data_IF_041897161273
#
_entry.id   IF_041897161273
#
_cell.length_a   1.000
_cell.length_b   1.000
_cell.length_c   1.000
_cell.angle_alpha   90.00
_cell.angle_beta   90.00
_cell.angle_gamma   90.00
#
_symmetry.space_group_name_H-M   'P 1'
#
loop_
_entity.id
_entity.type
_entity.pdbx_description
1 polymer ?
#
# COMPACT_ATOMS: atom_id res chain seq x y z
N UNK A 1 -27.10 51.46 28.96
CA UNK A 1 -27.17 50.44 30.06
C UNK A 1 -26.74 49.12 28.83
N UNK A 2 -25.51 48.89 29.26
CA UNK A 2 -24.59 48.20 28.74
C UNK A 2 -23.66 47.38 29.93
N UNK A 3 -23.52 46.80 30.49
CA UNK A 3 -22.44 46.16 31.61
C UNK A 3 -21.48 44.91 31.38
N UNK A 4 -20.35 45.27 30.70
CA UNK A 4 -19.09 44.21 29.94
C UNK A 4 -18.44 43.87 31.29
N UNK A 5 -18.80 42.58 31.87
CA UNK A 5 -18.26 41.99 32.58
C UNK A 5 -16.78 41.01 32.44
N UNK A 6 -15.48 42.01 32.50
CA UNK A 6 -14.41 41.04 32.12
C UNK A 6 -14.20 40.24 33.56
N UNK A 7 -14.07 38.97 33.13
CA UNK A 7 -13.43 37.69 33.43
C UNK A 7 -12.20 37.74 33.36
N UNK A 8 -11.21 38.06 34.46
CA UNK A 8 -9.86 37.69 34.93
C UNK A 8 -9.60 36.29 35.18
N UNK A 9 -9.00 35.39 34.64
CA UNK A 9 -8.90 33.88 34.98
C UNK A 9 -7.32 33.93 35.22
N UNK A 10 -6.58 33.92 36.17
CA UNK A 10 -5.57 33.54 36.81
C UNK A 10 -5.16 32.25 36.59
N UNK A 11 -4.43 31.37 35.31
CA UNK A 11 -4.11 30.18 35.28
C UNK A 11 -2.97 29.75 36.32
N UNK A 12 -2.93 29.59 37.40
CA UNK A 12 -1.94 28.95 38.02
C UNK A 12 -1.04 27.79 37.02
N UNK A 13 -0.29 27.71 37.01
CA UNK A 13 1.31 26.96 36.42
C UNK A 13 1.30 26.09 37.52
N UNK A 14 0.84 25.01 37.55
CA UNK A 14 1.56 23.92 38.63
C UNK A 14 2.75 23.12 38.23
N UNK A 15 4.17 23.40 39.02
CA UNK A 15 5.03 22.07 37.95
C UNK A 15 4.74 21.34 38.89
N UNK A 16 4.34 20.07 38.11
CA UNK A 16 4.31 18.80 38.11
C UNK A 16 4.99 18.36 38.10
N UNK A 17 6.70 17.97 38.83
CA UNK A 17 7.50 17.06 38.43
C UNK A 17 6.92 15.86 38.74
N UNK A 18 6.92 15.00 37.78
CA UNK A 18 5.90 13.67 37.57
C UNK A 18 7.47 12.80 37.26
N UNK A 19 8.51 12.51 38.47
CA UNK A 19 9.32 11.65 38.30
C UNK A 19 8.35 10.19 38.09
N UNK A 20 7.83 10.05 36.55
CA UNK A 20 7.43 8.69 36.48
C UNK A 20 8.88 7.68 35.39
N UNK A 21 8.88 7.01 35.71
CA UNK A 21 9.54 6.45 34.41
C UNK A 21 8.85 6.17 33.70
N UNK A 22 8.03 6.43 32.71
CA UNK A 22 7.30 5.65 31.85
C UNK A 22 8.53 4.70 30.90
N UNK A 23 8.83 3.61 30.53
CA UNK A 23 9.56 3.56 29.41
C UNK A 23 8.68 3.75 28.25
N UNK A 24 8.62 4.96 28.02
CA UNK A 24 7.97 5.26 26.58
C UNK A 24 8.68 4.36 25.24
N UNK A 25 7.94 2.98 25.00
CA UNK A 25 8.98 2.55 23.54
C UNK A 25 8.68 3.94 22.61
N UNK A 26 9.82 4.10 22.36
CA UNK A 26 10.22 4.99 21.06
C UNK A 26 9.63 4.64 19.90
N UNK A 27 8.97 5.40 19.64
CA UNK A 27 8.13 5.26 18.33
C UNK A 27 8.79 5.11 17.07
N UNK A 28 9.90 5.58 16.68
CA UNK A 28 10.62 5.47 15.70
C UNK A 28 11.51 4.09 15.45
N UNK A 29 11.42 3.10 16.05
CA UNK A 29 12.49 2.18 16.07
C UNK A 29 12.26 1.19 15.13
N UNK A 30 11.03 1.06 14.30
CA UNK A 30 11.08 -0.09 13.10
C UNK A 30 12.04 0.26 12.08
N UNK A 31 12.82 -0.93 11.94
CA UNK A 31 13.93 -0.48 10.54
C UNK A 31 12.90 -0.76 9.42
N UNK A 32 13.12 0.32 8.87
CA UNK A 32 13.22 0.28 7.24
C UNK A 32 13.70 -0.14 6.07
N UNK A 33 13.74 -0.54 5.06
CA UNK A 33 14.25 -0.99 3.54
C UNK A 33 13.00 -0.20 2.19
N UNK A 34 13.59 0.52 1.71
CA UNK A 34 12.74 0.50 0.49
C UNK A 34 13.61 -0.16 -0.81
N UNK A 35 12.61 -0.51 -1.17
CA UNK A 35 13.34 -1.26 -3.15
C UNK A 35 12.47 -0.67 -3.83
N UNK A 36 12.76 0.21 -4.77
CA UNK A 36 12.43 0.39 -5.48
C UNK A 36 13.23 -0.10 -7.14
N UNK A 37 12.50 -0.01 -8.38
CA UNK A 37 13.19 0.34 -9.65
C UNK A 37 14.89 0.13 -9.92
N UNK A 38 15.36 -1.38 -9.99
CA UNK A 38 16.54 -1.00 -10.12
C UNK A 38 17.85 -1.17 -9.36
N UNK A 39 17.52 -0.65 -8.12
CA UNK A 39 18.49 -0.36 -7.32
C UNK A 39 18.95 -1.79 -6.55
N UNK A 40 19.75 -2.19 -6.48
CA UNK A 40 20.53 -2.63 -4.94
C UNK A 40 19.69 -2.85 -3.65
N UNK A 41 19.47 -3.55 -3.40
CA UNK A 41 19.00 -3.04 -1.63
C UNK A 41 19.89 -2.61 -0.75
N UNK A 42 20.01 -1.06 -1.02
CA UNK A 42 20.78 0.00 -0.66
C UNK A 42 19.74 0.84 1.07
N UNK A 43 20.82 0.37 1.82
CA UNK A 43 20.56 1.23 3.43
C UNK A 43 19.47 0.65 3.95
N UNK A 44 19.47 0.22 4.90
CA UNK A 44 18.57 -0.07 6.36
C UNK A 44 18.78 1.36 6.63
N UNK A 45 17.61 2.04 6.89
CA UNK A 45 16.66 3.06 7.33
C UNK A 45 17.07 3.15 9.10
N UNK A 46 17.93 3.87 9.67
CA UNK A 46 18.30 4.48 11.48
C UNK A 46 18.54 5.66 11.55
N UNK A 47 17.45 6.12 12.49
CA UNK A 47 16.60 7.22 12.73
C UNK A 47 17.50 8.92 12.02
N UNK A 48 18.80 8.67 12.07
CA UNK A 48 19.68 10.39 12.27
C UNK A 48 18.77 11.33 10.93
N UNK A 49 18.32 10.27 9.69
CA UNK A 49 18.18 11.12 8.23
C UNK A 49 17.21 10.98 7.98
N UNK A 50 15.75 10.47 8.23
CA UNK A 50 14.43 10.38 8.06
C UNK A 50 14.13 11.58 7.43
N UNK A 51 14.12 12.53 7.49
CA UNK A 51 13.81 13.88 6.77
C UNK A 51 14.52 14.14 5.29
N UNK A 52 15.64 13.65 5.29
CA UNK A 52 16.76 13.79 3.94
C UNK A 52 16.50 12.48 2.80
N UNK A 53 16.54 11.59 3.97
CA UNK A 53 16.46 10.06 3.30
C UNK A 53 15.61 9.74 2.00
N UNK A 54 14.56 10.38 2.65
CA UNK A 54 12.78 10.60 1.99
C UNK A 54 13.10 11.19 0.51
N UNK A 55 13.83 12.31 0.91
CA UNK A 55 13.95 13.23 -0.04
C UNK A 55 14.75 12.87 -1.21
N UNK A 56 16.03 11.98 -0.92
CA UNK A 56 17.45 12.04 -1.90
C UNK A 56 16.63 10.38 -2.58
N UNK A 57 16.48 9.33 -1.31
CA UNK A 57 16.28 7.86 -2.19
C UNK A 57 14.77 7.89 -2.62
N UNK A 58 13.28 8.84 -2.62
CA UNK A 58 12.29 8.23 -3.43
C UNK A 58 11.99 9.25 -4.54
N UNK A 59 13.83 9.82 -5.05
CA UNK A 59 13.98 10.91 -6.08
C UNK A 59 13.06 10.11 -7.48
N UNK A 60 12.40 9.12 -7.41
CA UNK A 60 11.31 9.25 -8.00
C UNK A 60 9.99 9.90 -8.42
N UNK A 61 9.26 10.65 -8.76
CA UNK A 61 8.11 11.46 -8.57
C UNK A 61 6.71 10.82 -8.05
N UNK A 62 6.69 9.98 -7.00
CA UNK A 62 5.69 8.94 -6.67
C UNK A 62 4.94 9.48 -5.20
N UNK A 63 4.01 10.80 -5.25
CA UNK A 63 4.20 11.66 -4.02
C UNK A 63 3.08 10.21 -3.21
N UNK A 64 2.48 9.56 -3.80
CA UNK A 64 1.57 8.74 -3.36
C UNK A 64 2.03 7.58 -2.59
N UNK A 65 3.35 6.84 -3.92
CA UNK A 65 3.69 5.83 -2.97
C UNK A 65 4.81 6.02 -1.79
N UNK A 66 5.33 7.99 -1.53
CA UNK A 66 5.75 8.20 -0.16
C UNK A 66 4.68 8.46 0.86
N UNK A 67 3.88 9.00 0.43
CA UNK A 67 2.67 9.17 1.27
C UNK A 67 1.93 7.27 1.89
N UNK A 68 2.31 6.68 0.92
CA UNK A 68 1.94 5.60 1.71
C UNK A 68 2.67 4.96 2.80
N UNK A 69 4.02 4.96 2.13
CA UNK A 69 5.09 4.48 3.11
C UNK A 69 5.40 4.91 4.42
N UNK A 70 4.85 6.57 4.19
CA UNK A 70 5.03 7.25 5.57
C UNK A 70 3.48 6.86 6.57
N UNK A 71 2.40 6.92 5.80
CA UNK A 71 1.56 6.38 6.57
C UNK A 71 1.65 4.95 7.10
N UNK A 72 1.81 4.03 6.87
CA UNK A 72 1.73 2.78 7.08
C UNK A 72 2.85 2.45 8.27
N UNK A 73 4.09 3.36 7.57
CA UNK A 73 5.17 2.91 8.89
C UNK A 73 4.70 4.14 9.92
N UNK A 74 4.05 5.07 10.18
CA UNK A 74 3.13 5.72 11.16
C UNK A 74 2.64 5.02 11.73
N UNK A 75 1.33 4.35 11.27
CA UNK A 75 0.79 3.31 12.01
C UNK A 75 1.38 2.56 12.91
N UNK A 76 2.07 1.63 12.34
CA UNK A 76 2.74 0.46 12.36
C UNK A 76 3.44 0.76 13.62
N UNK A 77 4.58 2.06 13.87
CA UNK A 77 4.69 2.42 15.02
C UNK A 77 3.77 2.46 15.95
N UNK A 78 2.88 3.77 16.02
CA UNK A 78 1.69 4.23 16.80
C UNK A 78 0.96 2.71 17.55
N UNK A 79 1.23 1.44 16.77
CA UNK A 79 0.08 0.37 17.09
C UNK A 79 1.34 -0.48 17.94
N UNK A 80 2.68 -0.46 17.91
CA UNK A 80 3.75 -1.16 18.28
C UNK A 80 3.75 -0.57 19.83
N UNK A 81 3.60 1.19 19.53
CA UNK A 81 3.94 1.72 21.21
C UNK A 81 2.51 1.42 21.98
N UNK A 82 1.44 1.39 20.77
CA UNK A 82 0.05 0.97 21.88
C UNK A 82 0.30 -0.24 22.67
N UNK A 83 0.49 -1.09 21.82
CA UNK A 83 0.68 -2.63 22.40
C UNK A 83 1.92 -2.74 23.23
N UNK A 84 3.06 -1.92 23.53
CA UNK A 84 4.25 -1.93 24.66
C UNK A 84 5.09 -2.71 24.03
N UNK A 85 5.08 -3.24 22.59
CA UNK A 85 6.47 -3.98 22.29
C UNK A 85 6.93 -3.22 21.59
N UNK A 86 7.99 -2.65 22.56
CA UNK A 86 9.09 -2.00 22.30
C UNK A 86 10.22 -2.91 21.49
N UNK A 87 10.54 -2.44 20.21
CA UNK A 87 12.08 -2.84 19.29
C UNK A 87 12.94 -2.43 20.04
N UNK A 88 13.06 -2.55 21.13
CA UNK A 88 14.57 -2.16 21.77
C UNK A 88 15.77 -2.91 21.61
N UNK A 89 15.43 -3.93 21.61
CA UNK A 89 16.61 -5.46 22.21
C UNK A 89 17.50 -5.62 21.11
N UNK A 90 18.70 -5.53 20.66
CA UNK A 90 19.37 -6.09 19.50
C UNK A 90 18.83 -7.07 18.76
N UNK A 91 18.42 -8.08 19.42
CA UNK A 91 17.49 -8.97 18.89
C UNK A 91 16.26 -8.74 18.03
N UNK A 92 15.35 -8.02 18.67
CA UNK A 92 14.03 -7.30 18.10
C UNK A 92 14.73 -6.83 16.89
N UNK A 93 15.54 -5.68 17.02
CA UNK A 93 15.86 -4.67 15.73
C UNK A 93 16.42 -5.79 14.81
N UNK A 94 17.46 -6.78 15.15
CA UNK A 94 17.71 -7.62 14.02
C UNK A 94 16.79 -8.44 13.18
N UNK A 95 15.46 -9.00 13.52
CA UNK A 95 14.57 -9.36 13.01
C UNK A 95 13.60 -8.52 12.52
N UNK A 96 13.56 -7.30 13.05
CA UNK A 96 12.41 -6.29 12.41
C UNK A 96 13.15 -5.54 11.18
N UNK A 97 12.16 -5.64 10.38
CA UNK A 97 11.86 -5.21 8.80
C UNK A 97 10.88 -4.61 8.30
N UNK A 98 10.87 -3.99 8.39
CA UNK A 98 9.20 -3.31 7.11
C UNK A 98 10.22 -2.73 5.54
N UNK A 99 9.74 -3.89 4.67
CA UNK A 99 10.72 -3.39 3.01
C UNK A 99 9.19 -3.28 2.47
N UNK A 100 9.55 -1.79 1.54
CA UNK A 100 8.72 -1.30 1.17
C UNK A 100 8.63 -1.15 -0.55
N UNK A 101 8.19 -2.09 -1.11
CA UNK A 101 8.31 -2.22 -2.75
C UNK A 101 7.26 -2.01 -3.99
N UNK A 102 7.89 -0.89 -4.67
CA UNK A 102 7.22 -0.41 -5.69
C UNK A 102 6.90 -0.73 -6.62
N UNK A 103 6.07 -2.05 -7.41
CA UNK A 103 5.69 -2.12 -8.27
C UNK A 103 4.52 -1.15 -9.37
N UNK A 104 5.20 -0.55 -10.34
CA UNK A 104 4.41 -0.01 -11.57
C UNK A 104 3.28 -1.13 -11.86
N UNK A 105 2.08 0.19 -12.78
CA UNK A 105 1.94 -1.06 -13.65
C UNK A 105 2.31 -2.19 -14.96
N UNK A 106 3.64 -1.21 -15.09
CA UNK A 106 4.84 -2.01 -15.97
C UNK A 106 5.98 -1.23 -15.88
N UNK A 107 6.81 -2.49 -16.25
CA UNK A 107 8.35 -2.42 -16.27
C UNK A 107 9.25 -3.00 -17.13
N UNK A 108 10.47 -2.66 -17.46
CA UNK A 108 11.26 -3.38 -19.22
C UNK A 108 12.32 -4.36 -18.04
N UNK A 109 12.61 -4.13 -16.30
CA UNK A 109 13.08 -4.92 -15.53
C UNK A 109 12.79 -5.77 -14.51
N UNK A 110 13.16 -7.28 -15.03
CA UNK A 110 13.26 -8.26 -13.59
C UNK A 110 13.09 -7.40 -12.49
N UNK A 111 11.96 -7.87 -11.47
CA UNK A 111 11.86 -7.53 -10.32
C UNK A 111 12.50 -7.95 -9.12
N UNK A 112 13.51 -6.90 -8.73
CA UNK A 112 14.36 -7.90 -7.32
C UNK A 112 13.18 -9.36 -6.92
N UNK A 113 13.62 -9.77 -6.71
CA UNK A 113 12.95 -11.15 -5.81
C UNK A 113 12.98 -10.88 -4.71
N UNK A 114 11.64 -10.60 -4.08
CA UNK A 114 11.48 -10.48 -2.86
C UNK A 114 12.18 -11.56 -1.68
N UNK A 115 12.64 -12.22 -0.67
CA UNK A 115 12.87 -13.17 -0.13
C UNK A 115 11.28 -13.75 0.44
N UNK A 116 11.07 -14.48 0.48
CA UNK A 116 9.80 -14.90 1.30
C UNK A 116 9.97 -15.08 2.62
N UNK A 117 8.72 -14.64 3.51
CA UNK A 117 9.17 -14.55 4.94
C UNK A 117 9.04 -15.65 5.39
N UNK A 118 10.40 -16.62 5.42
CA UNK A 118 10.46 -17.77 6.55
C UNK A 118 9.77 -18.34 7.77
N UNK A 119 9.30 -17.04 8.71
CA UNK A 119 9.36 -17.37 9.23
C UNK A 119 7.60 -17.31 9.81
N UNK A 120 7.22 -18.79 10.41
CA UNK A 120 6.02 -18.57 11.18
C UNK A 120 6.00 -18.46 12.39
N UNK A 121 5.75 -17.27 13.01
CA UNK A 121 5.41 -16.69 14.78
C UNK A 121 4.97 -17.92 14.91
N UNK A 122 5.91 -18.31 16.51
CA UNK A 122 5.63 -19.31 17.06
C UNK A 122 4.15 -18.67 18.34
N UNK A 123 3.93 -17.56 18.28
CA UNK A 123 2.63 -16.79 19.23
C UNK A 123 2.23 -15.30 18.99
N UNK A 124 2.15 -15.12 17.35
CA UNK A 124 2.23 -14.28 16.97
C UNK A 124 1.40 -13.91 16.12
N UNK A 125 1.47 -13.44 14.77
CA UNK A 125 0.41 -13.40 13.63
C UNK A 125 0.89 -13.70 12.23
N UNK A 126 0.90 -13.93 11.24
CA UNK A 126 1.25 -14.33 10.06
C UNK A 126 0.03 -13.28 8.88
N UNK A 127 0.37 -12.66 8.27
CA UNK A 127 -0.50 -12.27 6.48
C UNK A 127 -0.21 -12.40 5.63
N UNK A 128 -0.41 -13.65 4.71
CA UNK A 128 0.06 -13.48 2.88
C UNK A 128 -1.20 -12.63 2.70
N UNK A 129 -0.82 -11.67 2.09
CA UNK A 129 -2.03 -10.91 0.94
C UNK A 129 -1.38 -10.64 -0.12
N UNK A 130 -2.28 -10.23 -1.50
CA UNK A 130 -1.61 -9.37 -2.82
C UNK A 130 -0.92 -8.04 -2.17
N UNK A 131 -1.37 -7.32 -1.08
CA UNK A 131 -1.11 -6.30 -0.52
C UNK A 131 0.85 -6.20 0.10
N UNK A 132 0.46 -7.11 1.00
CA UNK A 132 1.52 -7.31 1.78
C UNK A 132 1.91 -8.80 2.41
N UNK A 133 2.76 -9.40 2.62
CA UNK A 133 3.15 -10.14 3.67
C UNK A 133 3.67 -9.53 5.00
N UNK A 134 3.10 -9.91 5.62
CA UNK A 134 3.60 -9.92 7.62
C UNK A 134 3.91 -11.16 8.12
N UNK A 135 4.43 -10.94 9.37
CA UNK A 135 4.77 -11.59 10.02
C UNK A 135 4.92 -10.74 11.53
N UNK A 136 4.32 -11.12 12.51
CA UNK A 136 4.85 -10.25 13.77
C UNK A 136 4.74 -11.23 14.56
N UNK A 137 5.93 -11.17 15.81
CA UNK A 137 5.61 -11.81 17.16
C UNK A 137 5.54 -11.01 17.80
N UNK A 138 4.69 -10.90 19.74
CA UNK A 138 4.95 -9.76 20.85
C UNK A 138 5.84 -10.60 21.65
N UNK A 139 5.99 -11.93 22.10
CA UNK A 139 6.87 -12.71 22.87
C UNK A 139 7.50 -13.98 22.27
N UNK A 140 8.30 -14.25 23.37
CA UNK A 140 8.99 -13.64 24.13
C UNK A 140 9.80 -12.33 23.66
N UNK A 141 10.45 -12.08 22.70
CA UNK A 141 11.09 -10.79 21.94
C UNK A 141 10.13 -10.52 20.85
N UNK A 142 9.52 -9.46 21.11
CA UNK A 142 8.61 -8.61 19.91
C UNK A 142 9.64 -8.43 18.72
N UNK A 143 9.19 -8.57 17.95
CA UNK A 143 10.07 -8.30 16.60
C UNK A 143 8.33 -8.27 15.05
N UNK A 144 8.38 -7.41 14.43
CA UNK A 144 7.82 -7.43 12.72
C UNK A 144 8.54 -6.83 11.81
N UNK A 145 8.54 -8.39 10.71
CA UNK A 145 8.73 -8.45 9.55
C UNK A 145 7.92 -8.37 8.40
N UNK A 146 7.98 -7.95 7.93
CA UNK A 146 7.17 -7.90 6.03
C UNK A 146 7.59 -7.28 4.93
N UNK A 147 7.15 -7.38 4.17
CA UNK A 147 7.21 -6.90 2.64
C UNK A 147 5.97 -6.68 2.39
N UNK A 148 5.87 -5.12 2.52
CA UNK A 148 4.84 -4.44 1.73
C UNK A 148 4.70 -3.97 0.54
N UNK A 149 3.52 -3.90 0.18
CA UNK A 149 4.01 -3.60 -1.94
C UNK A 149 2.70 -2.58 -1.95
N UNK A 150 4.19 -1.79 -3.06
CA UNK A 150 2.66 -0.52 -3.50
C UNK A 150 2.55 -0.95 -5.23
N UNK A 151 1.33 -1.49 -5.39
CA UNK A 151 1.37 -2.34 -6.34
C UNK A 151 -0.35 -1.72 -7.53
N UNK A 152 0.39 -0.86 -8.47
CA UNK A 152 -0.73 -0.09 -9.56
C UNK A 152 -1.27 -1.13 -9.78
N UNK A 153 -0.46 -2.40 -10.50
CA UNK A 153 -1.61 -3.73 -11.29
C UNK A 153 -2.62 -4.31 -10.12
N UNK A 154 -2.24 -4.51 -9.01
CA UNK A 154 -2.87 -4.83 -8.43
C UNK A 154 -4.31 -4.17 -7.52
N UNK A 155 -4.01 -2.54 -7.58
CA UNK A 155 -4.93 -1.56 -7.40
C UNK A 155 -6.25 -1.61 -8.59
N UNK A 156 -5.60 -1.84 -9.93
CA UNK A 156 -6.94 -2.38 -10.74
C UNK A 156 -7.08 -3.76 -10.91
N UNK A 157 -6.70 -4.62 -10.59
CA UNK A 157 -7.02 -5.65 -10.61
C UNK A 157 -8.57 -6.08 -9.10
N UNK A 158 -8.41 -4.71 -7.90
CA UNK A 158 -9.25 -5.02 -6.90
C UNK A 158 -10.61 -4.06 -7.46
N UNK A 159 -10.25 -3.47 -8.08
CA UNK A 159 -11.09 -2.63 -9.16
C UNK A 159 -11.83 -3.37 -10.13
N UNK A 160 -11.17 -4.14 -10.89
CA UNK A 160 -12.20 -4.95 -11.50
C UNK A 160 -13.01 -6.25 -11.08
N UNK A 161 -12.30 -6.80 -10.03
CA UNK A 161 -13.32 -7.50 -9.01
C UNK A 161 -14.28 -6.47 -8.25
N UNK A 162 -14.01 -5.57 -8.10
CA UNK A 162 -15.77 -4.73 -6.95
C UNK A 162 -16.29 -3.85 -8.38
N UNK A 163 -16.04 -4.26 -9.61
CA UNK A 163 -16.64 -4.05 -10.78
C UNK A 163 -17.57 -5.49 -11.03
N UNK A 164 -17.56 -6.49 -10.58
CA UNK A 164 -18.27 -7.95 -11.21
C UNK A 164 -17.15 -8.39 -11.98
N UNK A 165 -16.32 -8.49 -11.96
CA UNK A 165 -15.37 -8.65 -13.02
C UNK A 165 -14.91 -10.53 -12.56
N UNK A 166 -14.93 -11.38 -13.41
CA UNK A 166 -15.32 -12.78 -12.44
C UNK A 166 -13.84 -13.71 -12.77
N UNK A 167 -13.42 -13.34 -13.51
CA UNK A 167 -11.59 -13.97 -14.07
C UNK A 167 -10.37 -13.15 -13.27
N UNK A 168 -10.49 -12.34 -12.90
CA UNK A 168 -9.55 -11.38 -12.37
C UNK A 168 -8.54 -12.98 -11.62
N UNK A 169 -7.10 -12.94 -11.77
CA UNK A 169 -6.16 -13.75 -11.59
C UNK A 169 -6.45 -13.61 -9.69
N UNK A 170 -5.90 -14.56 -8.69
CA UNK A 170 -6.12 -14.96 -7.37
C UNK A 170 -4.41 -14.45 -7.16
N UNK A 171 -4.45 -13.84 -5.97
CA UNK A 171 -3.09 -13.33 -5.61
C UNK A 171 -2.39 -12.13 -6.29
N UNK A 172 -1.22 -11.96 -6.05
CA UNK A 172 -0.26 -10.70 -6.47
C UNK A 172 -0.32 -10.50 -8.07
N UNK A 173 -1.03 -9.34 -8.32
CA UNK A 173 -0.73 -9.43 -9.96
C UNK A 173 0.58 -8.29 -10.05
N UNK A 174 1.23 -9.40 -11.26
CA UNK A 174 2.86 -8.91 -11.44
C UNK A 174 2.96 -7.76 -12.25
N UNK A 175 3.59 -6.82 -12.18
CA UNK A 175 3.52 -5.67 -13.53
C UNK A 175 3.91 -6.34 -14.75
N UNK A 176 3.08 -5.65 -15.94
CA UNK A 176 3.45 -6.16 -17.33
C UNK A 176 4.79 -5.55 -17.67
N UNK A 177 4.99 -6.42 -18.47
CA UNK A 177 6.15 -5.74 -19.21
C UNK A 177 5.85 -4.78 -20.45
N UNK A 178 6.73 -3.77 -21.51
CA UNK A 178 6.08 -2.80 -21.64
C UNK A 178 5.64 -3.27 -23.72
N UNK A 179 6.06 -4.64 -23.45
CA UNK A 179 5.50 -5.54 -24.85
C UNK A 179 4.05 -6.10 -24.81
N UNK A 180 3.79 -6.70 -23.57
CA UNK A 180 2.54 -6.83 -22.61
C UNK A 180 1.48 -5.56 -23.05
N UNK A 181 2.24 -5.11 -21.92
CA UNK A 181 1.27 -3.59 -22.07
C UNK A 181 1.21 -2.83 -23.88
N UNK A 182 1.90 -2.57 -24.55
CA UNK A 182 1.74 -2.13 -26.20
C UNK A 182 0.47 -3.65 -26.59
N UNK A 183 1.04 -5.03 -26.52
CA UNK A 183 0.33 -5.73 -27.34
C UNK A 183 -1.57 -5.08 -26.79
N UNK A 184 -2.03 -5.08 -25.61
CA UNK A 184 -3.17 -4.87 -25.11
C UNK A 184 -3.87 -3.30 -25.33
N UNK A 185 -2.88 -1.98 -25.42
CA UNK A 185 -3.28 -1.31 -25.87
C UNK A 185 -3.49 -1.14 -27.43
N UNK A 186 -2.77 -1.88 -28.20
CA UNK A 186 -3.11 -2.02 -29.84
C UNK A 186 -4.57 -2.94 -30.22
N UNK A 187 -4.59 -4.06 -28.77
CA UNK A 187 -5.79 -5.15 -28.94
C UNK A 187 -7.13 -4.18 -28.73
N UNK A 188 -6.90 -3.59 -27.41
CA UNK A 188 -7.84 -2.72 -27.09
C UNK A 188 -8.63 -1.31 -28.33
N UNK A 189 -7.34 -0.63 -29.06
CA UNK A 189 -7.63 -0.03 -29.81
C UNK A 189 -8.43 -0.38 -31.14
N UNK A 190 -7.43 -1.63 -31.82
CA UNK A 190 -7.94 -2.29 -33.00
C UNK A 190 -9.58 -2.94 -32.66
N UNK A 191 -10.06 -3.41 -31.40
CA UNK A 191 -11.68 -3.41 -31.25
C UNK A 191 -12.52 -2.49 -31.24
N UNK A 192 -11.79 -1.10 -30.03
CA UNK A 192 -12.81 0.14 -30.04
C UNK A 192 -13.16 0.46 -31.25
N UNK A 193 -12.31 0.65 -32.64
CA UNK A 193 -12.26 1.71 -33.80
C UNK A 193 -12.23 0.85 -34.86
N UNK A 194 -12.12 -0.16 -35.06
CA UNK A 194 -12.43 -0.98 -36.19
C UNK A 194 -13.23 -1.90 -35.88
N UNK A 195 -14.58 -2.44 -35.00
CA UNK A 195 -15.57 -2.96 -34.79
C UNK A 195 -15.32 -4.05 -35.70
N UNK A 196 -14.73 -4.78 -35.75
CA UNK A 196 -14.45 -6.16 -36.58
C UNK A 196 -15.83 -6.89 -35.73
N UNK A 197 -16.67 -7.04 -36.64
CA UNK A 197 -18.01 -7.79 -36.41
C UNK A 197 -18.16 -9.23 -35.92
N UNK A 198 -16.60 -9.85 -35.99
CA UNK A 198 -16.16 -11.25 -35.81
C UNK A 198 -15.44 -11.43 -34.47
N UNK A 199 -14.85 -9.98 -34.29
CA UNK A 199 -13.95 -10.06 -33.28
C UNK A 199 -14.55 -10.68 -31.47
N UNK A 200 -13.72 -11.80 -31.66
CA UNK A 200 -13.63 -12.07 -30.00
C UNK A 200 -14.19 -11.27 -29.09
N UNK A 201 -14.49 -11.52 -27.82
CA UNK A 201 -14.54 -10.34 -26.79
C UNK A 201 -13.38 -10.27 -26.04
N UNK A 202 -13.30 -9.06 -26.01
CA UNK A 202 -12.26 -8.51 -25.61
C UNK A 202 -11.37 -9.20 -24.05
N UNK A 203 -12.35 -9.59 -23.01
CA UNK A 203 -12.43 -10.14 -22.02
C UNK A 203 -11.53 -11.64 -22.26
N UNK A 204 -12.10 -12.09 -23.27
CA UNK A 204 -11.08 -13.49 -23.62
C UNK A 204 -9.24 -13.48 -24.11
N UNK A 205 -8.93 -12.37 -24.63
CA UNK A 205 -7.74 -11.84 -24.92
C UNK A 205 -7.20 -11.13 -24.01
N UNK A 206 -8.06 -9.79 -23.15
CA UNK A 206 -6.96 -9.26 -21.73
C UNK A 206 -7.35 -9.23 -20.35
N UNK A 207 -6.37 -9.29 -20.31
CA UNK A 207 -6.88 -8.88 -18.15
C UNK A 207 -7.70 -8.32 -17.79
N UNK A 208 -8.79 -8.78 -17.00
CA UNK A 208 -9.31 -7.45 -16.65
C UNK A 208 -9.32 -6.09 -15.74
N UNK A 209 -8.16 -6.59 -15.18
CA UNK A 209 -7.58 -5.42 -14.60
C UNK A 209 -6.98 -4.20 -16.10
N UNK A 210 -6.70 -4.78 -16.76
CA UNK A 210 -6.60 -3.95 -18.04
C UNK A 210 -7.65 -3.46 -18.70
N UNK A 211 -8.38 -4.53 -18.53
CA UNK A 211 -10.11 -3.96 -19.33
C UNK A 211 -10.67 -3.02 -18.34
N UNK A 212 -10.30 -2.83 -17.26
CA UNK A 212 -10.91 -2.41 -15.99
C UNK A 212 -10.15 -0.50 -16.42
N UNK A 213 -9.13 -0.63 -16.67
CA UNK A 213 -8.04 0.60 -17.00
C UNK A 213 -8.66 1.34 -17.83
N UNK A 214 -8.75 0.95 -19.42
CA UNK A 214 -9.01 0.77 -20.57
C UNK A 214 -10.17 1.56 -20.76
N UNK A 215 -11.45 1.07 -20.19
CA UNK A 215 -12.91 1.46 -20.33
C UNK A 215 -13.01 2.45 -19.16
N UNK A 216 -12.25 2.65 -18.13
CA UNK A 216 -11.99 3.77 -17.40
C UNK A 216 -11.64 5.47 -17.75
N UNK A 217 -10.71 5.27 -18.79
CA UNK A 217 -9.97 6.22 -19.48
C UNK A 217 -10.65 6.98 -20.16
N UNK A 218 -10.73 8.11 -19.89
CA UNK A 218 -11.67 9.14 -20.74
C UNK A 218 -11.62 8.95 -22.05
N UNK A 219 -10.67 9.06 -22.86
CA UNK A 219 -10.31 8.90 -24.17
C UNK A 219 -10.18 7.73 -25.32
N UNK A 220 -10.67 6.93 -24.36
CA UNK A 220 -11.27 5.98 -25.84
C UNK A 220 -11.96 5.89 -26.79
N UNK A 221 -11.97 6.89 -26.86
CA UNK A 221 -12.91 7.86 -28.07
C UNK A 221 -11.80 8.64 -29.03
N UNK A 222 -10.87 9.18 -29.10
CA UNK A 222 -9.88 10.37 -29.47
C UNK A 222 -8.32 10.06 -29.16
N UNK A 223 -7.96 9.96 -30.11
CA UNK A 223 -6.41 9.73 -30.75
C UNK A 223 -5.38 10.68 -30.55
N UNK A 224 -4.25 10.55 -29.34
CA UNK A 224 -3.62 9.65 -29.66
C UNK A 224 -3.86 8.88 -28.12
N UNK A 225 -4.40 7.80 -27.98
CA UNK A 225 -4.48 6.74 -26.66
C UNK A 225 -3.60 6.52 -26.25
N UNK A 226 -2.04 6.12 -26.39
CA UNK A 226 -0.86 6.01 -25.70
C UNK A 226 -0.55 6.64 -24.27
N UNK A 227 -0.68 8.46 -24.71
CA UNK A 227 0.32 8.98 -23.68
C UNK A 227 -1.85 9.42 -22.71
N UNK A 228 -2.92 9.15 -23.12
CA UNK A 228 -3.83 9.33 -22.64
C UNK A 228 -4.12 7.99 -21.17
N UNK A 229 -3.53 6.34 -21.57
CA UNK A 229 -3.52 5.79 -20.91
C UNK A 229 -3.05 5.89 -19.68
N UNK A 230 -1.43 7.03 -19.59
CA UNK A 230 -0.59 6.69 -18.63
C UNK A 230 -1.26 8.10 -17.87
N UNK A 231 -2.42 9.15 -18.41
CA UNK A 231 -2.74 9.99 -17.58
C UNK A 231 -4.13 9.57 -17.10
N UNK A 232 -4.26 8.52 -17.28
CA UNK A 232 -5.63 7.84 -16.73
C UNK A 232 -5.67 7.11 -15.65
N UNK A 233 -4.20 5.96 -15.84
CA UNK A 233 -3.37 5.35 -14.71
C UNK A 233 -3.03 6.34 -13.24
N UNK A 234 -2.29 7.53 -13.64
CA UNK A 234 -1.74 8.36 -12.64
C UNK A 234 -2.94 8.70 -12.12
N UNK A 235 -4.29 9.23 -12.94
CA UNK A 235 -5.33 9.64 -12.44
C UNK A 235 -6.10 8.41 -11.33
N UNK A 236 -6.12 7.47 -11.68
CA UNK A 236 -6.85 6.28 -10.99
C UNK A 236 -5.79 6.21 -10.06
N UNK A 237 -4.59 5.33 -9.98
CA UNK A 237 -4.07 5.59 -8.72
C UNK A 237 -4.03 6.55 -7.88
N UNK A 238 -4.05 8.45 -8.37
CA UNK A 238 -4.03 8.99 -7.30
C UNK A 238 -4.92 8.82 -6.57
N UNK A 239 -6.31 8.82 -7.18
CA UNK A 239 -7.98 8.08 -6.75
C UNK A 239 -7.61 7.07 -5.49
N UNK A 240 -6.92 6.56 -5.77
CA UNK A 240 -7.14 4.89 -5.25
C UNK A 240 -6.32 4.94 -4.04
N UNK A 241 -5.19 5.89 -4.24
CA UNK A 241 -3.52 5.78 -3.11
C UNK A 241 -4.11 5.88 -1.53
N UNK A 242 -5.31 6.59 -1.33
CA UNK A 242 -5.85 6.33 0.06
C UNK A 242 -6.34 5.32 0.58
N UNK A 243 -7.28 5.00 -0.47
CA UNK A 243 -8.16 3.19 -0.14
C UNK A 243 -7.17 2.01 -0.13
N UNK A 244 -6.16 2.50 -0.80
CA UNK A 244 -5.06 1.20 -0.85
C UNK A 244 -4.33 1.44 0.15
N UNK A 245 -4.16 2.30 0.93
CA UNK A 245 -3.42 2.81 2.25
C UNK A 245 -4.20 2.17 3.44
N UNK A 246 -5.31 2.74 3.08
CA UNK A 246 -6.79 1.94 4.51
C UNK A 246 -6.18 0.48 4.57
N UNK A 247 -6.66 -0.05 3.28
CA UNK A 247 -6.34 -1.70 2.75
C UNK A 247 -5.31 -1.97 3.95
N UNK A 248 -4.01 -1.54 3.49
CA UNK A 248 -3.01 -2.63 4.33
C UNK A 248 -3.01 -1.77 5.50
N UNK A 249 -3.13 -0.84 6.10
CA UNK A 249 -3.70 -0.51 7.58
C UNK A 249 -4.15 -1.12 8.28
N UNK A 250 -5.38 -1.79 7.27
CA UNK A 250 -6.40 -2.86 8.17
C UNK A 250 -6.20 -3.74 8.58
N UNK A 251 -5.30 -4.25 7.55
CA UNK A 251 -4.50 -5.67 7.93
C UNK A 251 -3.46 -5.90 8.60
N UNK A 252 -2.86 -4.56 9.14
CA UNK A 252 -1.71 -4.38 10.12
C UNK A 252 -2.63 -4.44 11.34
N UNK A 253 -3.67 -3.71 11.69
CA UNK A 253 -4.67 -4.28 12.47
C UNK A 253 -5.08 -5.10 12.86
N UNK A 254 -5.59 -5.99 11.95
CA UNK A 254 -5.87 -7.33 12.00
C UNK A 254 -4.97 -8.10 12.54
N UNK A 255 -3.84 -7.84 11.93
CA UNK A 255 -2.58 -8.98 12.44
C UNK A 255 -2.33 -8.30 14.13
N UNK A 256 -2.26 -7.50 14.22
CA UNK A 256 -2.29 -7.24 15.50
C UNK A 256 -3.25 -6.89 16.79
N UNK A 257 -4.34 -7.34 16.01
CA UNK A 257 -5.90 -7.92 17.12
C UNK A 257 -5.76 -9.92 16.97
N UNK A 258 -5.14 -10.75 16.33
CA UNK A 258 -5.10 -11.71 15.94
C UNK A 258 -3.89 -12.32 16.48
N UNK A 259 -4.10 -12.99 17.70
CA UNK A 259 -3.59 -13.97 18.42
C UNK A 259 -3.28 -15.61 17.96
N UNK A 260 -2.14 -15.79 17.55
CA UNK A 260 -1.46 -17.14 17.02
C UNK A 260 -2.13 -17.17 15.15
N UNK A 261 -2.79 -16.55 15.01
CA UNK A 261 -3.04 -17.15 13.79
C UNK A 261 -2.63 -16.84 12.39
N UNK A 262 -2.51 -17.66 11.72
CA UNK A 262 -2.22 -17.35 10.01
C UNK A 262 -3.97 -16.94 9.28
N UNK A 263 -3.38 -15.85 8.84
CA UNK A 263 -4.47 -15.17 8.05
C UNK A 263 -4.32 -15.35 6.36
N UNK A 264 -4.46 -15.54 5.57
CA UNK A 264 -4.56 -15.60 4.28
C UNK A 264 -5.68 -14.67 3.59
N UNK A 265 -5.50 -13.77 2.82
CA UNK A 265 -6.39 -13.02 1.27
C UNK A 265 -5.43 -12.87 0.11
N UNK A 266 -6.47 -13.65 -0.46
CA UNK A 266 -6.64 -13.86 -1.96
C UNK A 266 -6.89 -12.37 -3.46
N UNK A 267 -7.89 -12.22 -2.36
CA UNK A 267 -8.78 -11.07 -3.32
C UNK A 267 -9.26 -9.83 -2.20
N UNK A 268 -9.19 -8.78 -3.05
CA UNK A 268 -10.20 -7.35 -1.60
C UNK A 268 -11.24 -8.10 -1.64
N UNK A 269 -11.98 -9.00 -2.02
CA UNK A 269 -13.60 -9.23 -0.93
C UNK A 269 -13.05 -9.94 0.06
N UNK A 270 -11.87 -10.65 0.24
CA UNK A 270 -11.76 -11.64 1.65
C UNK A 270 -11.52 -10.54 2.95
N UNK A 271 -11.44 -9.20 2.76
CA UNK A 271 -11.31 -8.12 3.35
C UNK A 271 -13.27 -7.47 3.75
N UNK A 272 -13.77 -8.40 3.96
CA UNK A 272 -15.05 -8.40 4.14
C UNK A 272 -15.73 -7.55 4.86
N UNK A 273 -15.04 -6.20 5.30
CA UNK A 273 -15.69 -5.34 6.02
C UNK A 273 -16.33 -4.39 4.59
N UNK A 274 -17.91 -4.64 4.56
CA UNK A 274 -18.44 -3.36 3.31
C UNK A 274 -17.79 -2.23 3.30
N UNK A 275 -18.20 -1.31 4.71
CA UNK A 275 -17.49 0.11 4.75
C UNK A 275 -16.15 -0.03 3.60
N UNK A 276 -15.29 -0.69 4.15
CA UNK A 276 -13.88 -0.34 3.74
C UNK A 276 -14.10 -0.74 2.04
N UNK A 277 -14.66 -1.56 1.49
CA UNK A 277 -14.72 -1.72 -0.06
C UNK A 277 -15.79 -0.51 -1.09
N UNK A 278 -16.56 0.17 -0.16
CA UNK A 278 -16.88 1.40 -1.18
C UNK A 278 -16.18 2.25 -1.05
N UNK A 279 -15.39 2.74 0.00
CA UNK A 279 -14.57 3.72 0.27
C UNK A 279 -13.34 3.40 -0.64
N UNK A 280 -12.91 2.39 -1.22
CA UNK A 280 -11.87 1.30 -1.86
C UNK A 280 -12.08 1.68 -3.47
N UNK A 281 -13.06 1.61 -3.41
CA UNK A 281 -13.56 1.60 -4.66
C UNK A 281 -13.72 3.09 -5.68
N UNK A 282 -12.72 2.87 -6.90
CA UNK A 282 -12.21 3.94 -7.42
C UNK A 282 -13.46 4.51 -8.42
N UNK A 283 -14.39 5.88 -8.06
CA UNK A 283 -15.38 6.45 -8.98
C UNK A 283 -14.47 7.30 -10.29
N UNK A 284 -14.89 6.80 -11.30
CA UNK A 284 -14.19 7.65 -12.62
C UNK A 284 -15.04 8.79 -13.05
N UNK A 285 -16.50 8.96 -12.91
CA UNK A 285 -17.82 9.18 -13.56
C UNK A 285 -17.82 10.79 -13.47
N UNK A 286 -17.13 11.37 -12.42
CA UNK A 286 -17.53 12.72 -12.60
C UNK A 286 -16.72 13.77 -13.47
N UNK A 287 -16.34 13.40 -14.78
CA UNK A 287 -15.98 14.57 -15.85
C UNK A 287 -16.68 13.90 -16.79
#
# INVERSE_FOLDING_TARGET
>A
MFRLLLFVVNVMVANVSTASGVSACPVDKVPIQITSKGSSPKSTLSDTNRAGFFSEHLSGNHPHFRAFVTAVTEHTAARLAKEKCCLDSAESQKRSLLQFVDWPLFNNKSLASVPPLDAQPSGGCRISSPWMDLAFERKPVPWIRGIVRWNQRQLFADQAVLSGANNVPLGVAKPLTYIEMGHFLGEYERWRFHHESEATPLEEHMPPDILWLFGNSIQSTAMPFVGFVQAAMNKATAKGAEGYTKVVIALIDRCFAANGASLEYKSILDIADPILLEQYKIDMTLY
#
